data_IF_375250556032
#
_entry.id   IF_375250556032
#
_cell.length_a   1.000
_cell.length_b   1.000
_cell.length_c   1.000
_cell.angle_alpha   90.00
_cell.angle_beta   90.00
_cell.angle_gamma   90.00
#
_symmetry.space_group_name_H-M   'P 1'
#
loop_
_entity.id
_entity.type
_entity.pdbx_description
1 polymer ?
#
# COMPACT_ATOMS: atom_id res chain seq x y z
N UNK A 1 -9.41 -1.29 -4.53
CA UNK A 1 -9.54 0.08 -3.40
C UNK A 1 -9.00 1.22 -4.26
N UNK A 2 -9.57 2.58 -4.11
CA UNK A 2 -9.33 3.69 -5.24
C UNK A 2 -8.52 4.35 -4.86
N UNK A 3 -6.99 4.88 -5.58
CA UNK A 3 -6.44 5.83 -5.40
C UNK A 3 -6.24 6.63 -3.43
N UNK A 4 -7.28 7.57 -3.47
CA UNK A 4 -7.49 8.37 -2.33
C UNK A 4 -7.79 7.56 -1.14
N UNK A 5 -8.17 6.32 -1.11
CA UNK A 5 -8.31 5.52 0.06
C UNK A 5 -6.95 4.75 0.44
N UNK A 6 -6.30 4.63 -0.45
CA UNK A 6 -4.91 3.57 -0.24
C UNK A 6 -3.63 4.25 0.85
N UNK A 7 -3.57 5.13 1.08
CA UNK A 7 -2.83 6.08 2.22
C UNK A 7 -3.13 6.38 3.13
N UNK A 8 -4.62 7.04 3.56
CA UNK A 8 -5.14 6.89 4.89
C UNK A 8 -6.00 5.41 5.59
N UNK A 9 -5.75 4.86 4.60
CA UNK A 9 -6.00 2.85 5.03
C UNK A 9 -4.56 2.64 5.09
N UNK A 10 -3.31 2.49 4.77
CA UNK A 10 -2.37 2.47 5.02
C UNK A 10 -1.48 2.73 6.38
N UNK A 11 -1.84 3.84 6.76
CA UNK A 11 -1.73 4.61 7.89
C UNK A 11 -2.19 3.98 8.87
N UNK A 12 -3.81 4.09 8.66
CA UNK A 12 -4.75 3.50 9.94
C UNK A 12 -3.86 1.71 10.44
N UNK A 13 -3.57 1.16 9.09
CA UNK A 13 -3.07 -0.39 9.79
C UNK A 13 -1.84 -0.26 10.13
N UNK A 14 -1.26 0.62 9.69
CA UNK A 14 0.61 0.48 10.17
C UNK A 14 0.83 0.89 11.85
N UNK A 15 -0.33 2.09 12.12
CA UNK A 15 -1.05 2.42 13.45
C UNK A 15 -1.56 1.59 14.16
N UNK A 16 -2.42 0.89 13.95
CA UNK A 16 -2.74 -0.57 14.63
C UNK A 16 -1.54 -0.97 14.89
N UNK A 17 -1.08 -1.64 13.64
CA UNK A 17 0.10 -2.79 14.13
C UNK A 17 1.04 -1.96 14.72
N UNK A 18 1.85 -0.75 15.16
CA UNK A 18 2.83 -0.16 15.45
C UNK A 18 4.17 -0.64 14.17
N UNK A 19 3.50 -0.38 12.92
CA UNK A 19 4.65 -1.01 12.12
C UNK A 19 5.22 0.57 10.80
N UNK A 20 6.60 0.38 10.65
CA UNK A 20 6.83 1.49 9.61
C UNK A 20 6.72 1.69 8.10
N UNK A 21 6.12 0.14 7.64
CA UNK A 21 5.69 0.05 6.38
C UNK A 21 4.92 -0.81 6.48
N UNK A 22 4.23 -0.68 5.33
CA UNK A 22 2.60 -1.49 4.94
C UNK A 22 3.24 -2.62 4.14
N UNK A 23 2.86 -3.87 4.25
CA UNK A 23 2.51 -5.00 3.98
C UNK A 23 1.77 -5.77 3.05
N UNK A 24 1.59 -5.61 1.74
CA UNK A 24 0.71 -5.81 0.60
C UNK A 24 -0.21 -6.78 0.97
N UNK A 25 0.01 -7.86 2.03
CA UNK A 25 -0.87 -9.36 2.57
C UNK A 25 -1.74 -8.37 3.72
N UNK A 26 -1.93 -7.46 3.68
CA UNK A 26 -2.93 -6.53 5.01
C UNK A 26 -4.12 -5.71 4.08
N UNK A 27 -3.77 -5.78 2.85
CA UNK A 27 -4.81 -5.54 1.94
C UNK A 27 -6.13 -6.42 2.16
N UNK A 28 -7.52 -5.73 2.60
CA UNK A 28 -8.52 -6.59 3.02
C UNK A 28 -8.72 -8.08 1.22
N UNK A 29 -9.10 -9.05 2.39
CA UNK A 29 -8.94 -10.49 0.99
C UNK A 29 -10.16 -10.00 -0.58
N UNK A 30 -10.99 -8.96 0.09
CA UNK A 30 -12.57 -9.04 -0.81
C UNK A 30 -12.23 -7.57 -1.49
N UNK A 31 -10.90 -7.05 -1.25
CA UNK A 31 -11.11 -5.92 -2.32
C UNK A 31 -10.46 -6.36 -4.14
N UNK A 32 -11.01 -5.03 -4.52
CA UNK A 32 -10.40 -5.57 -5.92
C UNK A 32 -8.56 -5.35 -6.01
N UNK A 33 -8.23 -6.60 -6.14
CA UNK A 33 -6.15 -6.26 -6.13
C UNK A 33 -5.99 -5.61 -6.86
N UNK A 34 -6.49 -5.82 -8.70
CA UNK A 34 -6.26 -5.07 -9.87
C UNK A 34 -6.24 -3.52 -9.71
N UNK A 35 -7.61 -3.29 -9.36
CA UNK A 35 -7.64 -1.78 -9.16
C UNK A 35 -6.70 -1.11 -7.80
N UNK A 36 -6.47 -1.39 -6.69
CA UNK A 36 -5.51 -1.55 -5.74
C UNK A 36 -4.41 -1.07 -6.48
N UNK A 37 -3.87 -2.26 -6.98
CA UNK A 37 -2.52 -2.34 -7.58
C UNK A 37 -2.27 -1.07 -8.52
N UNK A 38 -3.09 -0.59 -9.52
CA UNK A 38 -3.47 0.36 -10.17
C UNK A 38 -3.22 1.34 -9.45
N UNK A 39 -3.43 1.68 -8.20
CA UNK A 39 -3.74 2.92 -7.41
C UNK A 39 -2.32 2.76 -6.98
N UNK A 40 -1.72 1.70 -6.86
CA UNK A 40 -0.12 1.97 -6.01
C UNK A 40 0.35 2.17 -7.10
N UNK A 41 0.54 1.74 -8.35
CA UNK A 41 1.00 2.15 -9.23
C UNK A 41 1.10 3.69 -9.65
N UNK A 42 -0.02 4.32 -9.37
CA UNK A 42 0.05 5.49 -10.09
C UNK A 42 0.58 6.38 -8.50
N UNK A 43 0.10 6.06 -7.14
CA UNK A 43 1.28 6.79 -6.01
C UNK A 43 2.66 7.31 -6.33
N UNK A 44 3.14 5.55 -6.64
CA UNK A 44 4.39 5.23 -6.51
C UNK A 44 5.04 6.15 -7.75
N UNK A 45 3.97 6.72 -8.67
CA UNK A 45 4.72 7.38 -9.81
C UNK A 45 4.72 8.72 -9.79
N UNK A 46 3.77 9.32 -8.53
CA UNK A 46 3.56 10.40 -8.29
C UNK A 46 4.34 10.58 -6.58
N UNK A 47 5.69 10.11 -6.86
CA UNK A 47 6.54 9.84 -5.13
C UNK A 47 5.42 9.92 -4.01
N UNK A 48 4.32 9.42 -3.47
CA UNK A 48 4.15 9.33 -2.32
C UNK A 48 4.16 8.36 -1.81
N UNK A 49 4.40 7.10 -2.51
CA UNK A 49 4.82 5.87 -2.13
C UNK A 49 6.24 5.31 -2.64
N UNK A 50 7.21 4.50 -1.76
CA UNK A 50 7.67 3.34 -2.44
C UNK A 50 8.26 1.94 -2.07
N UNK A 51 8.33 1.51 -2.83
CA UNK A 51 7.62 -0.11 -3.10
C UNK A 51 9.10 -1.07 -2.98
N UNK A 52 9.49 -1.64 -1.75
CA UNK A 52 10.69 -2.54 -1.40
C UNK A 52 10.40 -4.18 -1.57
N UNK A 53 10.93 -4.62 -2.24
CA UNK A 53 11.00 -6.03 -2.30
C UNK A 53 12.03 -7.14 -3.14
N UNK A 54 12.11 -8.29 -2.91
CA UNK A 54 12.66 -9.53 -3.50
C UNK A 54 11.96 -9.82 -4.81
N UNK A 55 11.61 -11.06 -4.97
CA UNK A 55 11.06 -11.30 -6.03
C UNK A 55 9.13 -10.84 -6.60
N UNK A 56 8.98 -10.46 -5.21
CA UNK A 56 7.90 -9.55 -5.14
C UNK A 56 7.81 -8.53 -4.57
N UNK A 57 6.69 -7.46 -4.68
CA UNK A 57 6.49 -6.24 -3.41
C UNK A 57 6.45 -6.75 -2.02
N UNK A 58 7.56 -6.54 -1.14
CA UNK A 58 7.17 -7.16 0.55
C UNK A 58 6.79 -5.84 1.25
N UNK A 59 7.39 -4.55 1.01
CA UNK A 59 6.97 -3.64 1.67
C UNK A 59 6.79 -2.19 0.81
N UNK A 60 5.66 -1.66 1.51
CA UNK A 60 5.05 -0.37 1.27
C UNK A 60 5.35 0.68 1.72
N UNK A 61 6.36 2.19 1.42
CA UNK A 61 6.93 2.80 2.68
C UNK A 61 6.09 4.09 2.13
N UNK A 62 5.22 5.14 3.21
CA UNK A 62 4.47 6.22 2.63
C UNK A 62 6.09 7.17 2.70
N UNK A 63 6.06 8.06 1.62
CA UNK A 63 7.03 9.55 1.63
C UNK A 63 6.85 10.73 2.06
#
# INVERSE_FOLDING_TARGET
MKKQDIIPYMLKVMNEKGKVAFQPAWFPENDNHEETFDSLCELYREGKITMEGGYYFDLIFIL
#
